data_IF_421750784546
#
_entry.id   IF_421750784546
#
_cell.length_a   1.000
_cell.length_b   1.000
_cell.length_c   1.000
_cell.angle_alpha   90.00
_cell.angle_beta   90.00
_cell.angle_gamma   90.00
#
_symmetry.space_group_name_H-M   'P 1'
#
loop_
_entity.id
_entity.type
_entity.pdbx_description
1 polymer ?
#
# COMPACT_ATOMS: atom_id res chain seq x y z
N UNK A 1 70.54 9.77 34.38
CA UNK A 1 69.81 9.53 33.61
C UNK A 1 68.28 9.76 33.35
N UNK A 2 68.42 11.12 33.07
CA UNK A 2 66.44 11.27 32.76
C UNK A 2 65.49 10.85 33.66
N UNK A 3 64.61 12.07 34.75
CA UNK A 3 63.27 12.18 35.25
C UNK A 3 61.97 12.46 34.61
N UNK A 4 62.02 12.20 32.91
CA UNK A 4 60.70 12.35 32.30
C UNK A 4 59.35 11.56 32.47
N UNK A 5 59.60 10.54 33.49
CA UNK A 5 58.39 10.09 33.29
C UNK A 5 56.43 10.77 33.94
N UNK A 6 57.43 11.56 34.70
CA UNK A 6 56.26 12.48 35.84
C UNK A 6 55.04 13.58 34.96
N UNK A 7 55.72 14.00 33.65
CA UNK A 7 55.51 15.14 32.97
C UNK A 7 54.42 14.49 31.79
N UNK A 8 55.12 12.97 31.53
CA UNK A 8 53.80 12.20 30.35
C UNK A 8 53.12 11.73 31.14
N UNK A 9 52.99 11.11 32.43
CA UNK A 9 51.62 10.58 33.49
C UNK A 9 51.01 11.88 33.69
N UNK A 10 51.02 13.24 33.55
CA UNK A 10 50.29 14.01 34.00
C UNK A 10 49.38 14.68 32.55
N UNK A 11 50.26 14.95 31.81
CA UNK A 11 49.91 15.25 30.25
C UNK A 11 48.81 14.11 29.58
N UNK A 12 49.28 12.86 29.99
CA UNK A 12 48.18 11.40 29.68
C UNK A 12 47.17 11.56 30.59
N UNK A 13 47.37 11.77 31.82
CA UNK A 13 45.99 12.16 33.03
C UNK A 13 45.29 13.21 32.06
N UNK A 14 45.63 14.33 32.29
CA UNK A 14 45.18 15.37 31.76
C UNK A 14 44.52 15.48 29.95
N UNK A 15 44.77 14.70 29.04
CA UNK A 15 44.12 14.07 27.56
C UNK A 15 42.91 13.17 27.84
N UNK A 16 43.58 12.21 28.99
CA UNK A 16 42.19 11.11 29.56
C UNK A 16 41.04 12.15 30.24
N UNK A 17 41.25 13.07 30.90
CA UNK A 17 40.17 13.79 31.52
C UNK A 17 39.58 15.09 30.29
N UNK A 18 39.89 15.64 29.28
CA UNK A 18 39.53 15.84 28.11
C UNK A 18 38.74 15.42 27.26
N UNK A 19 39.03 14.27 27.28
CA UNK A 19 38.23 13.27 26.19
C UNK A 19 37.02 12.52 26.70
N UNK A 20 36.92 11.97 28.40
CA UNK A 20 35.79 11.75 28.47
C UNK A 20 34.76 11.66 28.62
N UNK A 21 34.61 13.66 28.87
CA UNK A 21 33.32 14.00 28.28
C UNK A 21 32.46 14.61 26.98
N UNK A 22 33.46 14.09 26.03
CA UNK A 22 32.81 14.11 24.71
C UNK A 22 32.94 12.05 24.40
N UNK A 23 33.35 11.21 25.33
CA UNK A 23 33.08 10.13 25.37
C UNK A 23 31.73 9.80 25.80
N UNK A 24 31.76 10.26 27.24
CA UNK A 24 30.41 10.24 28.02
C UNK A 24 29.03 10.71 27.35
N UNK A 25 29.53 12.01 26.19
CA UNK A 25 28.51 12.53 24.76
C UNK A 25 27.82 11.89 23.96
N UNK A 26 29.04 11.24 23.32
CA UNK A 26 28.44 9.88 22.60
C UNK A 26 28.13 8.72 22.96
N UNK A 27 28.00 8.31 24.06
CA UNK A 27 27.84 7.06 24.17
C UNK A 27 26.11 7.88 24.71
N UNK A 28 25.67 8.68 24.96
CA UNK A 28 24.38 9.06 25.04
C UNK A 28 23.53 9.42 23.31
N UNK A 29 23.81 8.28 23.05
CA UNK A 29 23.45 8.46 21.58
C UNK A 29 21.47 8.09 21.80
N UNK A 30 21.04 9.10 22.63
CA UNK A 30 19.48 9.39 22.75
C UNK A 30 19.47 10.26 21.91
N UNK A 31 18.65 9.54 20.51
CA UNK A 31 18.32 10.41 19.68
C UNK A 31 16.65 10.94 19.67
N UNK A 32 16.33 12.02 19.72
CA UNK A 32 15.41 12.60 19.71
C UNK A 32 14.10 11.57 20.11
N UNK A 33 13.63 11.91 21.44
CA UNK A 33 12.94 10.84 22.26
C UNK A 33 11.16 10.71 21.55
N UNK A 34 11.49 9.88 20.37
CA UNK A 34 10.29 9.60 19.43
C UNK A 34 9.07 8.32 20.16
N UNK A 35 9.56 8.04 21.26
CA UNK A 35 8.76 6.97 21.97
C UNK A 35 7.18 7.14 21.98
N UNK A 36 6.81 8.79 22.36
CA UNK A 36 5.32 8.78 22.80
C UNK A 36 4.99 8.73 21.12
N UNK A 37 5.51 9.63 20.17
CA UNK A 37 4.89 9.84 18.61
C UNK A 37 5.15 8.48 18.37
N UNK A 38 5.78 7.02 18.44
CA UNK A 38 5.72 5.95 18.23
C UNK A 38 4.52 5.21 18.68
N UNK A 39 3.84 5.37 20.03
CA UNK A 39 2.77 5.01 20.77
C UNK A 39 1.52 5.61 20.24
N UNK A 40 1.66 6.81 20.03
CA UNK A 40 0.60 7.21 19.44
C UNK A 40 0.24 6.86 17.98
N UNK A 41 1.38 6.84 17.28
CA UNK A 41 0.75 6.50 16.00
C UNK A 41 0.65 4.85 15.59
N UNK A 42 0.87 4.19 16.47
CA UNK A 42 1.02 2.45 16.56
C UNK A 42 -0.45 2.25 17.16
N UNK A 43 -0.99 3.43 18.12
CA UNK A 43 -2.33 3.60 18.79
C UNK A 43 -3.63 3.52 17.60
N UNK A 44 -3.00 4.62 16.86
CA UNK A 44 -4.12 4.92 15.59
C UNK A 44 -3.76 4.23 14.49
N UNK A 45 -2.87 3.73 13.63
CA UNK A 45 -2.62 3.17 12.65
C UNK A 45 -2.97 1.98 13.09
N UNK A 46 -2.76 0.88 14.37
CA UNK A 46 -3.16 -0.23 14.59
C UNK A 46 -4.89 -0.59 14.10
N UNK A 47 -5.57 0.17 14.64
CA UNK A 47 -7.37 -0.32 14.62
C UNK A 47 -7.57 0.13 13.07
N UNK A 48 -6.81 1.27 12.96
CA UNK A 48 -7.38 1.95 11.60
C UNK A 48 -6.97 1.18 10.10
N UNK A 49 -5.80 0.58 10.58
CA UNK A 49 -5.25 -0.62 8.78
C UNK A 49 -6.33 -1.83 8.99
N UNK A 50 -6.53 -2.35 10.29
CA UNK A 50 -7.45 -3.88 10.35
C UNK A 50 -8.61 -3.37 9.87
N UNK A 51 -9.43 -2.39 10.44
CA UNK A 51 -10.88 -1.96 9.57
C UNK A 51 -10.96 -1.95 8.29
N UNK A 52 -10.11 -0.84 7.79
CA UNK A 52 -9.50 -0.82 6.53
C UNK A 52 -9.46 -1.75 5.54
N UNK A 53 -8.43 -2.95 6.03
CA UNK A 53 -8.45 -4.16 5.48
C UNK A 53 -9.38 -5.88 5.40
N UNK A 54 -9.96 -5.12 6.51
CA UNK A 54 -10.91 -6.10 6.67
C UNK A 54 -12.01 -5.62 5.47
N UNK A 55 -12.75 -4.64 5.63
CA UNK A 55 -13.68 -4.44 4.22
C UNK A 55 -12.74 -4.67 2.93
N UNK A 56 -11.90 -4.12 2.56
CA UNK A 56 -11.14 -4.50 1.58
C UNK A 56 -11.28 -6.41 0.90
N UNK A 57 -10.73 -6.86 2.00
CA UNK A 57 -11.04 -7.75 2.28
C UNK A 57 -12.44 -8.95 1.74
N UNK A 58 -13.35 -8.38 2.76
CA UNK A 58 -14.62 -8.96 2.43
C UNK A 58 -15.34 -8.63 1.03
N UNK A 59 -14.84 -7.13 0.37
CA UNK A 59 -15.36 -7.19 -0.78
C UNK A 59 -14.31 -7.73 -1.88
N UNK A 60 -13.49 -8.03 -1.77
CA UNK A 60 -12.21 -8.84 -2.30
C UNK A 60 -13.14 -10.12 -3.09
N UNK A 61 -13.58 -10.58 -1.46
CA UNK A 61 -14.34 -12.26 -1.43
C UNK A 61 -15.44 -12.42 -1.98
N UNK A 62 -16.41 -11.17 -2.00
CA UNK A 62 -17.56 -11.03 -2.60
C UNK A 62 -17.42 -10.66 -3.99
N UNK A 63 -16.11 -10.16 -5.18
CA UNK A 63 -16.02 -9.03 -6.06
C UNK A 63 -15.73 -10.29 -6.93
N UNK A 64 -14.79 -11.13 -6.29
CA UNK A 64 -14.56 -12.24 -6.92
C UNK A 64 -15.45 -13.32 -7.81
N UNK A 65 -16.31 -13.45 -6.87
CA UNK A 65 -17.43 -14.61 -7.00
C UNK A 65 -19.01 -13.42 -7.50
N UNK A 66 -18.75 -12.70 -7.26
CA UNK A 66 -20.29 -11.96 -7.80
C UNK A 66 -20.01 -11.76 -9.29
N UNK A 67 -18.87 -11.27 -9.57
CA UNK A 67 -18.84 -10.55 -11.35
C UNK A 67 -19.17 -11.79 -12.13
N UNK A 68 -18.26 -12.71 -11.85
CA UNK A 68 -18.93 -14.33 -12.62
C UNK A 68 -20.53 -14.91 -12.30
N UNK A 69 -20.98 -14.46 -11.65
CA UNK A 69 -21.75 -14.44 -11.34
C UNK A 69 -23.10 -13.45 -12.42
N UNK A 70 -22.85 -11.86 -12.20
CA UNK A 70 -22.90 -11.07 -12.62
C UNK A 70 -23.26 -11.18 -14.33
N UNK A 71 -21.60 -11.50 -14.83
CA UNK A 71 -21.24 -12.03 -16.42
C UNK A 71 -22.86 -13.31 -17.10
N UNK A 72 -23.18 -14.40 -15.71
CA UNK A 72 -24.18 -15.22 -16.53
C UNK A 72 -25.34 -14.45 -16.68
N UNK A 73 -25.88 -13.42 -15.72
CA UNK A 73 -27.18 -12.96 -15.55
C UNK A 73 -27.28 -11.69 -16.89
N UNK A 74 -26.23 -11.22 -17.16
CA UNK A 74 -26.11 -10.05 -18.02
C UNK A 74 -25.79 -11.05 -19.01
N UNK A 75 -25.31 -12.07 -19.45
CA UNK A 75 -25.71 -13.10 -20.93
C UNK A 75 -27.07 -13.63 -20.96
N UNK A 76 -27.90 -14.03 -20.09
CA UNK A 76 -28.88 -14.33 -20.06
C UNK A 76 -29.75 -12.86 -20.21
N UNK A 77 -30.25 -12.18 -19.92
CA UNK A 77 -30.79 -10.77 -20.13
C UNK A 77 -30.11 -10.55 -21.62
N UNK A 78 -29.06 -10.46 -21.64
CA UNK A 78 -28.45 -10.02 -23.51
C UNK A 78 -29.55 -11.21 -24.34
N UNK A 79 -29.25 -12.50 -24.55
CA UNK A 79 -29.99 -13.30 -24.89
C UNK A 79 -31.59 -13.57 -24.87
N UNK A 80 -32.25 -13.10 -23.44
CA UNK A 80 -33.14 -12.82 -23.92
C UNK A 80 -34.06 -12.09 -24.21
N UNK A 81 -33.54 -10.80 -24.38
CA UNK A 81 -33.59 -9.31 -25.25
C UNK A 81 -33.25 -9.44 -26.78
N UNK A 82 -32.82 -10.48 -26.85
CA UNK A 82 -32.43 -10.50 -28.47
C UNK A 82 -33.32 -11.58 -29.11
N UNK A 83 -33.68 -12.73 -28.73
CA UNK A 83 -35.21 -13.66 -28.66
C UNK A 83 -36.07 -13.36 -28.24
N UNK A 84 -36.80 -12.18 -27.31
CA UNK A 84 -37.81 -11.65 -27.05
C UNK A 84 -38.66 -10.75 -27.86
N UNK A 85 -37.63 -9.45 -27.95
CA UNK A 85 -38.01 -8.59 -28.41
C UNK A 85 -38.27 -8.80 -29.68
N UNK A 86 -39.71 -8.36 -30.83
CA UNK A 86 -39.47 -8.99 -32.05
C UNK A 86 -39.17 -7.43 -32.45
N UNK A 87 -38.31 -7.71 -33.95
CA UNK A 87 -37.47 -7.02 -34.70
C UNK A 87 -36.30 -6.67 -34.60
N UNK A 88 -35.87 -7.12 -33.55
CA UNK A 88 -34.21 -6.92 -32.50
C UNK A 88 -33.24 -7.64 -33.98
N UNK A 89 -33.59 -8.78 -34.22
CA UNK A 89 -32.19 -9.68 -35.23
C UNK A 89 -32.90 -8.40 -36.46
N UNK A 90 -33.88 -8.67 -36.96
CA UNK A 90 -33.92 -7.91 -38.15
C UNK A 90 -33.11 -6.76 -38.46
N UNK A 91 -33.12 -5.99 -37.23
CA UNK A 91 -32.38 -4.48 -37.50
C UNK A 91 -31.19 -4.92 -37.44
N UNK A 92 -30.60 -5.92 -37.19
CA UNK A 92 -29.40 -6.26 -36.67
C UNK A 92 -28.62 -6.48 -38.02
N UNK A 93 -29.54 -8.10 -38.61
CA UNK A 93 -29.34 -8.41 -39.86
C UNK A 93 -29.06 -7.06 -40.81
N UNK A 94 -30.12 -6.34 -40.97
CA UNK A 94 -30.51 -5.32 -41.90
C UNK A 94 -28.89 -4.63 -41.56
N UNK A 95 -28.49 -4.09 -40.41
CA UNK A 95 -27.52 -3.23 -40.15
C UNK A 95 -25.91 -3.92 -40.40
N UNK A 96 -25.98 -5.33 -40.12
CA UNK A 96 -25.13 -5.81 -40.89
C UNK A 96 -24.71 -6.04 -42.42
N UNK A 97 -26.01 -6.61 -42.46
CA UNK A 97 -25.74 -6.26 -44.73
C UNK A 97 -25.29 -5.27 -45.39
N UNK A 98 -25.77 -4.36 -45.01
CA UNK A 98 -25.70 -2.81 -45.13
C UNK A 98 -23.98 -2.38 -44.87
N UNK A 99 -23.75 -2.74 -44.10
CA UNK A 99 -22.65 -2.11 -43.31
C UNK A 99 -21.31 -3.12 -44.25
N UNK A 100 -22.00 -4.17 -44.59
CA UNK A 100 -21.12 -5.23 -45.78
C UNK A 100 -21.13 -4.81 -47.12
N UNK A 101 -21.94 -3.39 -47.65
CA UNK A 101 -22.73 -3.18 -48.56
C UNK A 101 -23.60 -3.97 -49.27
N UNK A 102 -24.31 -4.88 -48.68
CA UNK A 102 -25.51 -4.94 -49.11
C UNK A 102 -26.90 -4.08 -48.84
N UNK A 103 -27.50 -3.78 -50.33
CA UNK A 103 -28.73 -3.37 -50.54
C UNK A 103 -29.71 -3.91 -49.87
N UNK A 104 -30.89 -3.88 -48.63
CA UNK A 104 -31.72 -5.01 -48.02
C UNK A 104 -32.86 -3.55 -48.41
N UNK A 105 -33.81 -4.23 -49.73
CA UNK A 105 -34.97 -3.32 -49.89
C UNK A 105 -35.92 -3.55 -48.14
#
# INVERSE_FOLDING_TARGET
MLPLLPLVSEFAGTAADAVRPVLVLAANTDGPNTTGLADWLRGFFGPLFLVIVSIVAIFFLFTREITRFAQFIILAIFIGIVFYVPGIIEVIAVAIARAMGVTTE
#
